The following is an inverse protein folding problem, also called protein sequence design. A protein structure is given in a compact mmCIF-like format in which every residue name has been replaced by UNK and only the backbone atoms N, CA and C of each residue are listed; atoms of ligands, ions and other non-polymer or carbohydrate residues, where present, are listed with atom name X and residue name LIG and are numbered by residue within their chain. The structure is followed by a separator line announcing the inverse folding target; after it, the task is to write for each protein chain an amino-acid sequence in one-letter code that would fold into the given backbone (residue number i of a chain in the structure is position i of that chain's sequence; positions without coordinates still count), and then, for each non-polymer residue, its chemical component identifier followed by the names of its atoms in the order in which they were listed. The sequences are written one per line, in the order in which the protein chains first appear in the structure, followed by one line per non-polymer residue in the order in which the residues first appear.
data_IF_267826078649
#
_entry.id   IF_267826078649
#
_cell.length_a   1.000
_cell.length_b   1.000
_cell.length_c   1.000
_cell.angle_alpha   90.00
_cell.angle_beta   90.00
_cell.angle_gamma   90.00
#
_symmetry.space_group_name_H-M   'P 1'
#
loop_
_entity.id
_entity.type
_entity.pdbx_description
1 polymer ?
#
# COMPACT_ATOMS: atom_id res chain seq x y z
N UNK A 1 19.90 2.39 -6.45
CA UNK A 1 19.77 3.70 -5.45
C UNK A 1 18.83 2.84 -4.99
N UNK A 2 18.57 3.58 -2.74
CA UNK A 2 17.50 3.21 -2.34
C UNK A 2 16.24 3.83 -2.48
N UNK A 3 15.04 3.44 -2.63
CA UNK A 3 14.16 4.63 -3.05
C UNK A 3 13.44 4.59 -1.18
N UNK A 4 13.46 3.32 -0.29
CA UNK A 4 13.53 3.96 1.24
C UNK A 4 14.80 3.44 1.95
N UNK A 5 14.81 4.01 2.75
CA UNK A 5 15.78 4.03 4.05
C UNK A 5 15.29 4.96 5.27
N UNK A 6 14.77 3.28 5.93
CA UNK A 6 14.59 3.19 7.66
C UNK A 6 15.93 3.33 8.37
N UNK A 7 16.42 4.31 9.36
CA UNK A 7 17.79 3.51 10.00
C UNK A 7 16.83 3.34 12.04
N UNK A 8 16.53 2.52 12.32
CA UNK A 8 16.68 2.82 13.86
C UNK A 8 15.19 3.45 14.27
N UNK A 9 14.54 3.68 13.23
CA UNK A 9 12.90 4.37 13.19
C UNK A 9 12.13 3.88 14.69
N UNK A 10 11.95 4.66 15.27
CA UNK A 10 10.94 4.57 16.47
C UNK A 10 9.53 5.30 16.88
N UNK A 11 8.58 5.09 16.98
CA UNK A 11 7.61 6.08 16.78
C UNK A 11 6.40 5.48 18.25
N UNK A 12 6.13 6.79 18.95
CA UNK A 12 5.21 6.49 19.76
C UNK A 12 3.94 7.12 20.40
N UNK A 13 2.54 6.81 20.22
CA UNK A 13 1.32 7.33 20.39
C UNK A 13 1.35 7.56 22.30
N UNK A 14 1.96 8.45 22.62
CA UNK A 14 1.57 8.80 23.90
C UNK A 14 2.48 7.50 24.72
N UNK A 15 2.17 6.56 25.47
CA UNK A 15 3.07 6.09 26.00
C UNK A 15 2.83 4.15 25.03
N UNK A 16 2.01 4.85 24.48
CA UNK A 16 2.29 3.03 23.59
C UNK A 16 3.02 3.23 22.63
N UNK A 17 3.98 2.53 22.71
CA UNK A 17 4.95 1.70 20.96
C UNK A 17 4.88 0.98 19.89
N UNK A 18 4.39 2.13 19.08
CA UNK A 18 3.92 1.76 17.59
C UNK A 18 5.08 1.34 16.59
N UNK A 19 6.29 1.91 16.68
CA UNK A 19 7.51 1.25 15.86
C UNK A 19 8.14 1.14 17.16
N UNK A 20 9.28 0.35 17.14
CA UNK A 20 10.40 0.07 18.10
C UNK A 20 11.56 -0.10 16.71
N UNK A 21 12.55 0.92 16.94
CA UNK A 21 13.92 0.85 16.02
C UNK A 21 13.57 -0.08 14.90
N UNK A 22 12.95 0.40 13.87
CA UNK A 22 12.41 -0.33 12.61
C UNK A 22 13.97 0.07 11.35
N UNK A 23 14.52 -0.46 11.15
CA UNK A 23 15.30 -0.79 10.00
C UNK A 23 15.21 -1.31 8.54
N UNK A 24 14.97 -0.90 7.18
CA UNK A 24 13.95 -1.03 6.39
C UNK A 24 14.99 -0.48 5.33
N UNK A 25 15.47 -0.92 4.61
CA UNK A 25 15.53 -0.62 3.10
C UNK A 25 15.07 -1.25 2.02
N UNK A 26 15.18 -0.57 0.66
CA UNK A 26 13.73 -0.98 -0.25
C UNK A 26 14.84 -0.86 -1.32
N UNK A 27 15.41 -1.35 -1.82
CA UNK A 27 15.81 -0.96 -3.56
C UNK A 27 14.68 0.07 -4.44
N UNK A 28 15.44 1.12 -5.03
CA UNK A 28 14.54 1.08 -6.18
C UNK A 28 14.28 0.18 -7.12
N UNK A 29 12.84 0.47 -7.80
CA UNK A 29 12.05 -0.62 -8.45
C UNK A 29 11.43 -2.37 -8.38
N UNK A 30 11.89 -1.90 -6.47
CA UNK A 30 11.60 -3.26 -5.79
C UNK A 30 9.68 -3.25 -5.65
N UNK A 31 9.47 -4.33 -5.56
CA UNK A 31 8.07 -4.92 -5.28
C UNK A 31 7.89 -5.37 -3.71
N UNK A 32 7.59 -4.94 -2.72
CA UNK A 32 7.40 -5.10 -1.46
C UNK A 32 6.14 -5.22 -0.85
N UNK A 33 6.02 -6.43 -0.27
CA UNK A 33 5.47 -6.69 0.32
C UNK A 33 5.28 -6.56 2.04
N UNK A 34 4.66 -5.40 2.73
CA UNK A 34 4.65 -5.28 4.58
C UNK A 34 3.44 -6.14 4.78
N UNK A 35 3.94 -7.20 5.72
CA UNK A 35 3.03 -7.95 6.86
C UNK A 35 3.30 -7.72 7.88
N UNK A 36 2.35 -8.33 8.89
CA UNK A 36 1.84 -8.19 10.32
C UNK A 36 0.61 -8.76 10.56
N UNK A 37 0.50 -8.51 12.06
CA UNK A 37 -1.03 -8.27 12.51
C UNK A 37 -1.27 -6.96 12.73
N UNK A 38 -2.72 -6.80 13.06
CA UNK A 38 -3.47 -5.63 13.68
C UNK A 38 -2.52 -4.85 14.56
N UNK A 39 -2.58 -3.88 14.44
CA UNK A 39 -1.82 -2.92 15.45
C UNK A 39 -0.42 -3.11 15.57
N UNK A 40 0.39 -3.43 14.73
CA UNK A 40 1.89 -4.01 14.75
C UNK A 40 2.72 -3.20 13.71
N UNK A 41 2.02 -1.75 13.42
CA UNK A 41 3.03 -0.83 13.25
C UNK A 41 2.69 -0.20 11.67
N UNK A 42 1.82 -1.40 11.07
CA UNK A 42 2.11 -0.72 9.49
C UNK A 42 1.89 0.06 8.29
N UNK A 43 0.29 0.94 9.07
CA UNK A 43 0.07 1.78 8.78
C UNK A 43 0.55 3.35 9.40
N UNK A 44 1.30 3.08 10.58
CA UNK A 44 2.41 4.13 11.42
C UNK A 44 3.35 4.08 10.33
N UNK A 45 4.20 3.24 9.68
CA UNK A 45 5.48 3.30 9.07
C UNK A 45 4.93 3.69 8.02
N UNK A 46 3.98 3.75 7.35
CA UNK A 46 3.53 4.27 6.01
C UNK A 46 3.44 5.53 6.20
N UNK A 47 2.65 6.25 7.59
CA UNK A 47 2.63 7.63 7.60
C UNK A 47 3.90 8.25 8.12
N UNK A 48 4.87 7.61 8.56
CA UNK A 48 6.30 8.14 8.63
C UNK A 48 7.04 8.69 7.36
N UNK A 49 6.73 7.37 6.32
CA UNK A 49 7.41 7.62 4.99
C UNK A 49 6.81 8.68 4.34
N UNK A 50 5.16 8.74 4.12
CA UNK A 50 4.90 10.11 3.81
C UNK A 50 4.91 11.28 4.67
N UNK A 51 5.72 11.64 5.44
CA UNK A 51 6.18 12.51 6.33
C UNK A 51 4.91 13.03 7.18
N UNK A 52 4.08 12.15 7.29
CA UNK A 52 2.84 12.97 7.60
C UNK A 52 2.48 12.45 9.77
N UNK A 53 4.10 12.06 9.98
CA UNK A 53 4.04 11.62 11.39
C UNK A 53 6.13 11.36 11.24
N UNK A 54 6.05 12.50 12.50
CA UNK A 54 8.22 12.71 12.44
C UNK A 54 8.30 11.35 13.67
N UNK A 55 9.26 10.55 13.39
CA UNK A 55 9.65 9.61 14.41
C UNK A 55 10.33 10.44 15.28
N UNK A 56 10.27 9.02 16.77
CA UNK A 56 11.02 10.06 17.90
C UNK A 56 12.66 9.44 18.19
N UNK A 57 12.59 8.95 17.29
CA UNK A 57 14.01 8.44 17.12
C UNK A 57 14.53 7.67 15.77
N UNK A 58 15.58 7.42 15.38
CA UNK A 58 16.46 7.31 13.88
C UNK A 58 15.81 7.89 12.78
N UNK A 59 16.20 7.52 11.40
CA UNK A 59 15.87 8.48 10.61
C UNK A 59 15.33 7.74 8.89
N UNK A 60 14.70 8.68 8.43
CA UNK A 60 13.86 8.31 7.12
C UNK A 60 14.54 9.11 6.11
N UNK A 61 14.94 8.50 4.81
CA UNK A 61 15.66 8.91 3.74
C UNK A 61 14.26 8.19 2.31
N UNK A 62 13.71 9.06 1.68
CA UNK A 62 12.73 8.68 0.35
C UNK A 62 14.18 8.91 -1.14
N UNK A 63 14.47 8.22 -1.49
CA UNK A 63 15.42 8.39 -3.17
C UNK A 63 16.24 9.76 -2.28
N UNK A 64 16.81 9.81 -1.06
CA UNK A 64 18.04 10.42 -0.51
C UNK A 64 17.29 11.58 0.40
N UNK A 65 16.01 12.23 0.29
CA UNK A 65 15.48 13.32 0.43
C UNK A 65 14.75 12.93 1.78
N UNK A 66 14.46 13.46 2.72
CA UNK A 66 13.34 13.81 3.78
C UNK A 66 12.06 13.50 3.25
N UNK A 67 11.17 12.51 4.04
CA UNK A 67 10.17 12.22 3.44
C UNK A 67 9.09 13.68 3.19
N UNK A 68 9.20 14.84 4.02
CA UNK A 68 8.46 15.77 3.57
C UNK A 68 8.79 16.21 1.93
N UNK A 69 10.12 16.24 1.92
CA UNK A 69 10.60 17.07 0.53
C UNK A 69 11.00 15.66 -0.15
N UNK A 70 10.20 15.01 -0.22
CA UNK A 70 9.85 13.75 -1.29
C UNK A 70 8.68 13.37 -1.54
N UNK A 71 7.51 14.13 -1.07
CA UNK A 71 5.78 13.80 -1.23
C UNK A 71 5.36 13.84 -2.58
N UNK A 72 6.23 14.82 -3.31
CA UNK A 72 6.04 14.64 -4.81
C UNK A 72 6.59 13.32 -5.84
N UNK A 73 6.90 12.65 -4.81
CA UNK A 73 7.59 11.35 -5.39
C UNK A 73 6.92 10.09 -4.93
N UNK A 74 5.75 10.22 -4.19
CA UNK A 74 5.06 9.56 -3.79
C UNK A 74 4.00 9.58 -4.00
N UNK A 75 3.44 8.18 -4.80
CA UNK A 75 1.89 8.21 -5.06
C UNK A 75 1.29 7.33 -3.49
N UNK A 76 0.46 7.48 -2.99
CA UNK A 76 -0.41 7.07 -1.97
C UNK A 76 -1.91 6.71 -1.92
N UNK A 77 -2.47 4.96 -1.83
CA UNK A 77 -3.53 4.67 -1.85
C UNK A 77 -3.81 4.07 -0.63
N UNK A 78 -4.66 4.96 0.40
CA UNK A 78 -5.04 5.03 1.63
C UNK A 78 -5.79 3.38 1.50
N UNK A 79 -6.32 2.60 2.95
CA UNK A 79 -7.28 1.98 2.78
C UNK A 79 -8.63 2.67 2.90
N UNK A 80 -9.21 1.60 2.39
CA UNK A 80 -10.67 2.30 1.70
C UNK A 80 -11.60 1.39 2.89
N UNK A 81 -11.94 2.14 3.70
CA UNK A 81 -13.00 2.31 5.03
C UNK A 81 -13.83 3.11 5.33
N UNK A 82 -14.19 4.37 4.78
CA UNK A 82 -14.96 4.83 4.89
C UNK A 82 -15.22 6.06 3.89
N UNK A 83 -15.11 5.94 2.98
CA UNK A 83 -15.44 6.86 1.71
C UNK A 83 -17.39 7.17 1.74
N UNK A 84 -17.09 8.43 1.77
CA UNK A 84 -18.29 8.65 1.90
C UNK A 84 -19.56 8.69 -0.07
N UNK A 85 -20.19 7.25 0.03
CA UNK A 85 -20.74 7.15 -1.21
C UNK A 85 -21.91 8.19 -1.84
N UNK A 86 -22.06 9.64 -1.12
CA UNK A 86 -22.76 10.60 -1.27
C UNK A 86 -22.09 11.39 -1.83
N UNK A 87 -20.79 11.31 -2.09
CA UNK A 87 -19.82 12.63 -2.49
C UNK A 87 -19.99 12.68 -4.15
N UNK A 88 -20.26 14.07 -4.91
CA UNK A 88 -20.78 14.06 -6.09
C UNK A 88 -19.75 14.18 -6.91
N UNK A 89 -19.05 13.57 -7.09
CA UNK A 89 -17.18 13.66 -7.94
C UNK A 89 -17.54 12.41 -8.90
N UNK A 90 -17.35 12.73 -9.85
CA UNK A 90 -17.10 11.66 -10.92
C UNK A 90 -15.33 11.16 -10.86
N UNK A 91 -15.13 9.90 -11.15
CA UNK A 91 -14.26 9.13 -11.58
C UNK A 91 -12.88 10.37 -12.15
N UNK A 92 -13.36 11.08 -13.16
CA UNK A 92 -12.57 12.15 -13.54
C UNK A 92 -12.03 13.18 -12.57
N UNK A 93 -13.05 13.72 -11.80
CA UNK A 93 -12.52 14.71 -10.70
C UNK A 93 -11.70 13.98 -9.91
N UNK A 94 -11.84 12.56 -9.26
CA UNK A 94 -11.04 12.00 -8.30
C UNK A 94 -9.69 11.79 -8.82
N UNK A 95 -9.73 11.29 -9.95
CA UNK A 95 -8.37 11.00 -10.63
C UNK A 95 -7.38 12.18 -11.13
N UNK A 96 -8.06 13.14 -11.14
CA UNK A 96 -7.24 14.76 -11.38
C UNK A 96 -7.04 15.24 -10.27
N UNK A 97 -7.77 14.71 -8.97
CA UNK A 97 -6.99 15.52 -7.75
C UNK A 97 -5.69 14.89 -7.41
N UNK A 98 -4.55 13.75 -8.31
CA UNK A 98 -3.99 13.77 -8.20
C UNK A 98 -2.89 14.59 -9.16
N UNK A 99 -3.13 15.59 -9.67
CA UNK A 99 -2.82 16.90 -10.38
C UNK A 99 -2.84 17.90 -9.82
N UNK A 100 -3.18 18.03 -8.90
CA UNK A 100 -3.50 19.35 -7.80
C UNK A 100 -1.88 20.43 -7.59
N UNK A 101 -1.78 21.37 -7.81
CA UNK A 101 -0.91 21.92 -7.25
C UNK A 101 -0.49 22.10 -6.00
N UNK A 102 0.69 22.12 -5.23
CA UNK A 102 1.20 22.51 -3.79
C UNK A 102 0.46 23.25 -3.42
N UNK A 103 0.20 24.51 -4.00
CA UNK A 103 -0.66 25.64 -3.83
C UNK A 103 -1.65 25.76 -4.41
N UNK A 104 -2.86 25.76 -4.18
CA UNK A 104 -3.69 25.95 -4.99
C UNK A 104 -4.24 27.76 -4.95
N UNK A 105 -4.18 28.30 -6.34
CA UNK A 105 -4.81 29.65 -6.20
C UNK A 105 -6.71 29.63 -6.87
N UNK A 106 -7.23 30.60 -6.47
CA UNK A 106 -8.73 31.05 -6.58
C UNK A 106 -9.43 31.00 -7.29
N UNK A 107 -8.38 30.66 -8.73
CA UNK A 107 -8.58 30.48 -10.44
C UNK A 107 -8.07 29.25 -10.87
N UNK A 108 -8.13 28.03 -9.45
CA UNK A 108 -7.09 26.89 -10.48
C UNK A 108 -8.28 26.31 -11.47
N UNK A 109 -7.58 25.63 -12.26
CA UNK A 109 -8.34 24.69 -12.72
C UNK A 109 -7.38 24.02 -13.91
N UNK A 110 -8.08 22.48 -13.66
CA UNK A 110 -7.22 21.87 -14.60
C UNK A 110 -6.63 22.34 -16.40
N UNK A 111 -5.66 21.99 -16.90
CA UNK A 111 -5.08 21.86 -17.92
C UNK A 111 -5.67 20.99 -19.41
N UNK A 112 -5.26 21.57 -20.23
CA UNK A 112 -5.99 20.01 -21.30
C UNK A 112 -4.92 18.93 -21.24
N UNK A 113 -3.81 19.74 -20.74
CA UNK A 113 -2.76 18.34 -20.64
C UNK A 113 -3.30 17.54 -19.06
N UNK A 114 -3.46 17.94 -18.24
CA UNK A 114 -3.92 16.95 -17.36
C UNK A 114 -5.16 16.12 -17.22
N UNK A 115 -6.00 16.70 -18.19
CA UNK A 115 -6.78 15.78 -18.74
C UNK A 115 -6.81 14.69 -19.53
N UNK A 116 -6.02 14.99 -20.30
CA UNK A 116 -5.64 14.03 -21.55
C UNK A 116 -4.64 13.07 -20.43
N UNK A 117 -3.97 13.24 -19.74
CA UNK A 117 -3.02 12.88 -19.31
C UNK A 117 -3.81 11.40 -18.36
N UNK A 118 -4.21 11.86 -17.30
CA UNK A 118 -5.60 11.27 -16.51
C UNK A 118 -6.32 10.57 -17.24
N UNK A 119 -6.94 10.37 -18.76
CA UNK A 119 -8.01 9.94 -19.42
C UNK A 119 -6.85 8.51 -20.06
N UNK A 120 -5.50 8.80 -20.17
CA UNK A 120 -4.98 7.59 -20.71
C UNK A 120 -4.53 6.93 -19.51
N UNK A 121 -4.65 7.21 -18.37
CA UNK A 121 -4.05 6.46 -17.18
C UNK A 121 -5.53 5.91 -16.86
N UNK A 122 -6.82 6.50 -17.03
CA UNK A 122 -8.00 5.62 -17.17
C UNK A 122 -8.09 4.25 -17.85
N UNK A 123 -7.69 4.57 -19.26
CA UNK A 123 -7.49 3.90 -20.30
C UNK A 123 -6.68 2.65 -19.65
N UNK A 124 -5.29 2.83 -19.38
CA UNK A 124 -4.84 2.00 -18.79
C UNK A 124 -5.08 1.10 -17.34
N UNK A 125 -5.72 1.62 -17.17
CA UNK A 125 -6.53 1.14 -15.40
C UNK A 125 -7.60 0.58 -16.20
N UNK A 126 -8.10 0.36 -17.30
CA UNK A 126 -8.94 -0.13 -17.64
C UNK A 126 -10.42 0.28 -17.21
N UNK A 127 -11.04 1.68 -16.75
CA UNK A 127 -11.75 2.00 -16.46
C UNK A 127 -12.46 3.57 -16.89
N UNK A 128 -11.86 3.89 -18.44
CA UNK A 128 -11.95 4.90 -19.12
C UNK A 128 -13.56 5.27 -19.75
N UNK A 129 -14.06 3.95 -19.50
CA UNK A 129 -16.07 3.98 -19.65
C UNK A 129 -16.42 4.26 -18.58
N UNK A 130 -15.80 4.74 -17.89
CA UNK A 130 -16.23 5.10 -15.94
C UNK A 130 -16.15 6.86 -15.53
N UNK A 131 -15.40 7.34 -16.15
CA UNK A 131 -14.89 8.82 -16.28
C UNK A 131 -15.39 9.80 -15.92
N UNK A 132 -17.00 9.56 -16.56
CA UNK A 132 -18.18 10.54 -15.78
C UNK A 132 -18.96 10.17 -15.09
N UNK A 133 -19.17 8.31 -14.59
CA UNK A 133 -19.60 8.06 -13.22
C UNK A 133 -19.39 8.65 -11.77
N UNK A 134 -20.25 8.40 -11.46
CA UNK A 134 -20.25 8.57 -9.32
C UNK A 134 -19.28 8.00 -9.47
N UNK A 135 -18.47 7.83 -8.17
CA UNK A 135 -17.58 7.17 -7.62
C UNK A 135 -18.28 6.18 -6.44
N UNK A 136 -18.95 6.85 -6.04
CA UNK A 136 -20.30 6.36 -4.55
C UNK A 136 -20.95 4.64 -5.59
N UNK A 137 -21.42 5.16 -6.77
CA UNK A 137 -21.92 3.83 -7.73
C UNK A 137 -20.71 2.73 -8.12
N UNK A 138 -19.82 2.65 -8.47
CA UNK A 138 -18.73 2.28 -8.55
C UNK A 138 -18.64 0.68 -7.47
N UNK A 139 -18.22 -0.43 -7.99
CA UNK A 139 -17.66 -1.37 -7.72
C UNK A 139 -16.27 -1.52 -6.71
N UNK A 140 -15.94 -2.39 -5.26
CA UNK A 140 -14.79 -2.22 -4.90
C UNK A 140 -13.57 -2.14 -5.42
N UNK A 141 -13.77 -2.92 -6.85
CA UNK A 141 -12.08 -2.94 -7.60
C UNK A 141 -12.01 -1.97 -8.10
N UNK A 142 -13.23 -1.48 -8.87
CA UNK A 142 -13.59 -0.21 -9.72
C UNK A 142 -12.75 1.13 -9.07
N UNK A 143 -13.69 1.17 -7.91
CA UNK A 143 -12.97 2.16 -6.94
C UNK A 143 -11.75 2.40 -6.52
N UNK A 144 -11.03 1.31 -6.08
CA UNK A 144 -9.57 0.94 -5.88
C UNK A 144 -8.83 1.19 -7.32
N UNK A 145 -9.27 0.91 -8.60
CA UNK A 145 -8.61 1.31 -9.81
C UNK A 145 -8.44 2.61 -9.78
N UNK A 146 -9.79 3.99 -9.75
CA UNK A 146 -9.63 5.47 -9.64
C UNK A 146 -8.66 5.54 -8.56
N UNK A 147 -8.61 4.95 -7.09
CA UNK A 147 -7.54 5.39 -6.34
C UNK A 147 -6.31 5.58 -6.59
N UNK A 148 -5.88 4.35 -7.15
CA UNK A 148 -4.54 4.02 -8.21
C UNK A 148 -4.49 5.01 -9.15
N UNK A 149 -5.30 5.40 -9.95
CA UNK A 149 -5.31 5.99 -11.34
C UNK A 149 -5.01 8.15 -10.45
N UNK A 150 -6.05 8.21 -9.10
CA UNK A 150 -5.30 9.55 -8.68
C UNK A 150 -3.81 9.43 -7.64
N UNK A 151 -3.38 8.43 -7.38
CA UNK A 151 -1.87 8.52 -6.97
C UNK A 151 -0.96 7.91 -8.42
N UNK A 152 -1.15 7.82 -9.38
CA UNK A 152 -0.47 7.57 -10.46
C UNK A 152 -0.59 9.30 -11.53
N UNK A 153 -1.71 9.71 -11.04
CA UNK A 153 -1.60 11.08 -11.57
C UNK A 153 -0.24 11.94 -10.69
N UNK A 154 0.29 11.96 -10.12
CA UNK A 154 1.02 12.53 -9.83
C UNK A 154 2.25 12.30 -10.11
N UNK A 155 2.25 10.97 -11.07
CA UNK A 155 3.69 10.84 -11.62
C UNK A 155 4.60 10.42 -10.86
N UNK A 156 4.51 9.15 -9.54
CA UNK A 156 5.18 9.05 -8.31
C UNK A 156 6.16 8.18 -9.41
N UNK A 157 7.53 7.78 -8.20
CA UNK A 157 8.51 7.05 -8.43
C UNK A 157 8.27 5.80 -7.39
N UNK A 158 7.53 6.19 -6.95
CA UNK A 158 6.85 5.50 -5.46
C UNK A 158 5.87 5.35 -5.12
N UNK A 159 5.09 4.23 -4.92
CA UNK A 159 3.53 3.91 -4.68
C UNK A 159 3.83 2.95 -3.66
N UNK A 160 2.71 3.71 -2.73
CA UNK A 160 2.70 3.29 -0.94
C UNK A 160 1.39 2.68 -1.14
N UNK A 161 0.86 1.46 -1.03
CA UNK A 161 -0.64 1.02 -1.22
C UNK A 161 -1.27 0.21 0.38
N UNK A 162 -2.08 0.94 1.11
CA UNK A 162 -2.20 0.49 2.14
C UNK A 162 -3.89 -0.13 2.37
N UNK A 163 -3.55 -1.82 2.36
CA UNK A 163 -4.65 -2.72 2.27
C UNK A 163 -5.70 -2.57 1.35
N UNK A 164 -4.95 -2.11 0.14
CA UNK A 164 -5.83 -1.85 -1.50
C UNK A 164 -6.74 -3.26 -1.66
N UNK A 165 -6.90 -4.47 -1.34
CA UNK A 165 -7.88 -5.22 -1.51
C UNK A 165 -8.95 -5.77 -0.41
N UNK A 166 -8.87 -4.82 1.07
CA UNK A 166 -9.31 -5.34 1.90
C UNK A 166 -10.79 -5.47 1.80
N UNK A 167 -11.66 -4.50 0.38
CA UNK A 167 -12.89 -4.77 0.48
C UNK A 167 -13.32 -5.52 -1.15
N UNK A 168 -12.24 -6.06 -1.76
CA UNK A 168 -12.82 -6.33 -3.47
C UNK A 168 -12.66 -7.57 -3.48
N UNK A 169 -13.58 -8.32 -4.35
CA UNK A 169 -13.95 -9.80 -4.15
C UNK A 169 -12.70 -10.73 -4.90
N UNK A 170 -12.30 -11.57 -4.76
CA UNK A 170 -11.25 -12.64 -5.21
C UNK A 170 -10.64 -12.49 -6.80
N UNK A 171 -11.82 -12.31 -7.68
CA UNK A 171 -11.33 -12.34 -8.82
C UNK A 171 -10.80 -10.59 -9.21
N UNK A 172 -11.20 -9.31 -8.95
CA UNK A 172 -10.48 -8.49 -8.29
C UNK A 172 -9.60 -7.91 -8.16
N UNK A 173 -9.15 -8.46 -6.50
CA UNK A 173 -7.82 -8.67 -5.76
C UNK A 173 -6.87 -9.45 -7.04
N UNK A 174 -6.57 -10.55 -8.03
CA UNK A 174 -5.82 -11.07 -8.30
C UNK A 174 -5.75 -9.57 -9.60
N UNK A 175 -6.53 -9.57 -10.34
CA UNK A 175 -6.82 -8.26 -11.48
C UNK A 175 -5.68 -7.25 -10.82
N UNK A 176 -6.18 -6.53 -9.58
CA UNK A 176 -5.40 -5.89 -9.19
C UNK A 176 -3.91 -5.88 -8.60
N UNK A 177 -3.68 -6.86 -8.16
CA UNK A 177 -1.84 -7.53 -8.09
C UNK A 177 -1.57 -8.00 -9.50
N UNK A 178 -2.39 -8.02 -10.44
CA UNK A 178 -1.26 -8.27 -11.83
C UNK A 178 -1.46 -6.83 -12.30
N UNK A 179 -1.97 -5.80 -12.28
CA UNK A 179 -1.79 -3.94 -12.71
C UNK A 179 -0.42 -3.98 -11.94
N UNK A 180 -0.43 -4.09 -9.97
CA UNK A 180 0.72 -3.56 -9.65
C UNK A 180 2.09 -4.04 -10.08
N UNK A 181 1.94 -5.39 -10.41
CA UNK A 181 2.90 -6.27 -11.00
C UNK A 181 3.30 -5.11 -12.37
N UNK A 182 2.85 -4.60 -13.37
CA UNK A 182 2.86 -4.07 -14.55
C UNK A 182 3.40 -2.78 -13.68
N UNK A 183 3.34 -2.12 -13.19
CA UNK A 183 3.60 -0.97 -12.75
C UNK A 183 4.79 -0.78 -12.07
N UNK A 184 5.08 -1.71 -11.73
CA UNK A 184 6.35 -2.40 -10.86
C UNK A 184 7.94 -2.47 -12.23
N UNK A 185 7.54 -2.86 -12.78
CA UNK A 185 8.24 -2.41 -14.25
C UNK A 185 9.18 -1.07 -14.22
N UNK A 186 8.17 0.45 -13.45
CA UNK A 186 8.27 1.78 -14.48
C UNK A 186 8.91 2.57 -12.49
N UNK A 187 7.95 2.05 -11.40
CA UNK A 187 8.26 2.28 -10.38
C UNK A 187 8.24 1.37 -8.98
N UNK A 188 8.57 1.95 -8.11
CA UNK A 188 8.87 1.09 -6.80
C UNK A 188 7.67 0.95 -6.31
N UNK A 189 7.60 -0.10 -5.69
CA UNK A 189 5.81 -0.47 -5.25
C UNK A 189 5.76 -0.97 -3.75
N UNK A 190 5.23 -0.64 -2.72
CA UNK A 190 5.24 -1.19 -1.25
C UNK A 190 3.68 -1.06 -1.23
N UNK A 191 3.49 -2.74 -0.63
CA UNK A 191 1.77 -2.65 -0.23
C UNK A 191 2.23 -3.26 1.21
N UNK A 192 1.16 -2.43 2.00
CA UNK A 192 0.57 -3.20 2.99
C UNK A 192 -0.11 -4.13 3.15
N UNK A 193 -0.41 -5.50 3.56
CA UNK A 193 -0.89 -6.35 3.56
C UNK A 193 -1.39 -7.59 4.68
N UNK A 194 -2.70 -7.63 4.82
CA UNK A 194 -2.85 -9.32 5.64
C UNK A 194 -3.00 -10.67 5.12
N UNK A 195 -3.01 -10.34 4.18
CA UNK A 195 -3.30 -11.42 2.22
C UNK A 195 -1.87 -11.95 2.31
N UNK A 196 -1.40 -13.19 3.50
CA UNK A 196 -0.57 -14.28 3.21
C UNK A 196 -0.42 -14.70 1.58
N UNK A 197 -1.71 -14.93 1.18
CA UNK A 197 -1.85 -15.79 0.07
C UNK A 197 -0.99 -15.28 -1.25
N UNK A 198 -1.18 -14.10 -1.37
CA UNK A 198 -0.66 -13.27 -2.53
C UNK A 198 0.56 -13.00 -2.99
N UNK A 199 1.42 -13.23 -1.55
CA UNK A 199 3.35 -12.68 -1.29
C UNK A 199 3.48 -13.35 -1.95
N UNK A 200 3.26 -14.90 -2.33
CA UNK A 200 4.39 -15.80 -3.27
C UNK A 200 4.06 -15.30 -4.40
N UNK A 201 3.30 -15.03 -5.09
CA UNK A 201 2.47 -14.84 -6.38
C UNK A 201 3.26 -13.85 -7.35
N UNK A 202 3.36 -12.47 -6.75
CA UNK A 202 3.69 -11.35 -7.04
C UNK A 202 3.99 -10.43 -6.36
N UNK A 203 4.64 -10.59 -5.11
CA UNK A 203 5.55 -10.05 -4.58
C UNK A 203 6.93 -10.02 -4.42
N UNK A 204 8.42 -9.89 -4.84
CA UNK A 204 9.39 -9.67 -4.57
C UNK A 204 10.16 -9.53 -3.77
N UNK A 205 9.85 -8.99 -2.35
CA UNK A 205 10.39 -9.23 -1.26
C UNK A 205 9.39 -8.92 -0.59
N UNK A 206 9.55 -9.22 0.90
CA UNK A 206 8.63 -9.78 1.93
C UNK A 206 9.13 -8.49 3.42
N UNK A 207 8.60 -7.64 3.85
CA UNK A 207 9.30 -6.87 5.44
C UNK A 207 7.77 -7.59 6.48
N UNK A 208 8.58 -8.24 7.45
CA UNK A 208 7.66 -8.89 8.48
C UNK A 208 7.56 -7.75 9.57
N UNK A 209 6.49 -7.08 9.99
CA UNK A 209 6.34 -6.02 11.12
C UNK A 209 5.52 -5.95 12.06
N UNK A 210 5.84 -6.65 13.50
CA UNK A 210 5.20 -6.26 14.25
C UNK A 210 5.76 -5.44 15.72
N UNK A 211 5.58 -3.92 15.46
CA UNK A 211 6.70 -3.12 16.08
C UNK A 211 7.45 -3.01 15.75
N UNK A 212 8.51 -3.90 15.53
CA UNK A 212 9.67 -3.94 15.09
C UNK A 212 9.63 -5.34 13.98
N UNK A 213 10.96 -4.66 13.04
CA UNK A 213 10.77 -5.50 11.77
C UNK A 213 11.32 -7.09 11.81
N UNK A 214 11.09 -8.30 11.90
CA UNK A 214 11.10 -9.60 12.29
C UNK A 214 12.12 -10.13 11.14
N UNK A 215 11.35 -10.00 9.79
CA UNK A 215 11.90 -10.34 8.57
C UNK A 215 11.99 -9.14 7.60
N UNK A 216 13.07 -9.19 6.54
CA UNK A 216 13.15 -8.55 5.41
C UNK A 216 14.23 -9.30 4.37
N UNK A 217 13.47 -10.02 3.58
CA UNK A 217 14.04 -10.57 2.40
C UNK A 217 12.46 -11.30 1.44
N UNK A 218 13.76 -12.70 0.42
CA UNK A 218 12.37 -13.26 -0.48
C UNK A 218 10.93 -13.51 0.49
N UNK A 219 10.10 -13.67 -0.37
CA UNK A 219 8.86 -14.22 -0.04
C UNK A 219 9.03 -15.70 0.45
N UNK A 220 9.97 -16.12 0.79
CA UNK A 220 9.88 -17.73 1.45
C UNK A 220 9.53 -17.31 3.24
N UNK A 221 8.12 -17.39 3.29
CA UNK A 221 7.86 -17.43 4.72
C UNK A 221 7.79 -18.83 5.53
N UNK A 222 8.42 -19.53 6.50
CA UNK A 222 8.46 -20.29 6.75
C UNK A 222 7.43 -20.23 7.86
N UNK A 223 6.90 -21.23 8.26
CA UNK A 223 6.06 -21.62 9.10
C UNK A 223 6.15 -20.72 11.08
N UNK A 224 7.82 -21.26 11.40
CA UNK A 224 7.95 -20.68 12.35
C UNK A 224 8.31 -19.26 12.17
N UNK A 225 8.86 -18.58 11.07
CA UNK A 225 8.75 -17.25 10.92
C UNK A 225 7.27 -15.77 10.97
N UNK A 226 6.14 -17.13 10.31
CA UNK A 226 4.54 -16.91 10.65
C UNK A 226 4.30 -16.79 11.86
N UNK A 227 4.57 -17.70 12.84
CA UNK A 227 3.67 -17.72 14.17
C UNK A 227 4.91 -16.38 15.42
N UNK A 228 5.88 -16.46 14.81
CA UNK A 228 7.37 -15.39 15.64
C UNK A 228 6.43 -14.05 15.04
N UNK A 229 5.74 -14.17 13.73
CA UNK A 229 5.49 -12.20 13.74
C UNK A 229 3.68 -12.57 13.93
N UNK A 230 3.03 -13.18 13.96
CA UNK A 230 1.44 -13.30 14.08
C UNK A 230 1.13 -14.09 15.26
N UNK A 231 1.91 -14.18 16.06
CA UNK A 231 1.74 -14.81 17.45
C UNK A 231 0.58 -16.30 17.69
N UNK A 232 0.52 -17.30 16.63
CA UNK A 232 -0.50 -18.15 16.02
C UNK A 232 0.22 -19.59 15.64
N UNK A 233 0.40 -20.57 15.29
CA UNK A 233 0.85 -21.52 14.51
C UNK A 233 -0.26 -21.10 13.48
N UNK A 234 0.64 -21.38 12.11
CA UNK A 234 0.32 -21.72 11.30
C UNK A 234 0.94 -22.61 10.10
N UNK A 235 -0.21 -23.35 9.88
CA UNK A 235 0.51 -24.58 9.24
C UNK A 235 0.27 -24.51 7.60
N UNK A 236 1.42 -24.14 6.59
CA UNK A 236 1.32 -23.72 5.72
C UNK A 236 1.45 -24.93 4.79
N UNK A 237 0.33 -25.50 4.60
CA UNK A 237 0.20 -26.78 3.60
C UNK A 237 0.27 -26.56 2.06
N UNK A 238 1.23 -26.91 1.72
CA UNK A 238 1.77 -26.94 0.34
C UNK A 238 1.72 -28.43 -0.94
N UNK A 239 -0.11 -28.16 -0.84
CA UNK A 239 -0.15 -28.86 -2.32
C UNK A 239 -0.46 -28.19 -3.83
N UNK A 240 0.74 -27.95 -4.27
CA UNK A 240 0.50 -27.91 -5.48
C UNK A 240 -0.32 -26.41 -6.32
N UNK A 241 -1.03 -25.79 -5.01
CA UNK A 241 -1.64 -24.72 -5.17
C UNK A 241 -1.56 -24.21 -3.59
N UNK A 242 -1.74 -23.62 -2.65
CA UNK A 242 -1.17 -23.27 -1.65
C UNK A 242 -2.56 -22.47 -1.34
N UNK A 243 -3.14 -23.49 -0.13
CA UNK A 243 -4.21 -23.26 0.58
C UNK A 243 -3.83 -23.07 2.01
N UNK A 244 -4.82 -22.29 2.77
CA UNK A 244 -4.46 -22.19 4.61
C UNK A 244 -5.34 -23.52 5.12
N UNK A 245 -5.45 -23.74 6.00
CA UNK A 245 -5.71 -24.76 6.95
C UNK A 245 -5.23 -24.26 8.07
N UNK A 246 -6.76 -23.69 8.97
CA UNK A 246 -6.79 -23.22 10.53
C UNK A 246 -6.38 -24.48 11.27
N UNK A 247 -5.83 -25.27 11.82
CA UNK A 247 -6.21 -25.66 13.28
C UNK A 247 -7.41 -25.38 13.95
N UNK A 248 -8.42 -26.11 14.17
CA UNK A 248 -9.00 -25.84 15.05
C UNK A 248 -9.21 -26.00 16.52
N UNK A 249 -9.08 -24.92 17.24
CA UNK A 249 -8.67 -25.08 18.91
C UNK A 249 -9.23 -25.93 19.08
N UNK A 250 -8.67 -26.97 19.95
CA UNK A 250 -9.06 -28.24 20.52
C UNK A 250 -9.46 -27.10 21.80
N UNK A 251 -11.31 -27.68 22.28
CA UNK A 251 -11.95 -27.05 23.56
C UNK A 251 -11.13 -28.10 24.86
N UNK A 252 -10.08 -27.44 25.05
CA UNK A 252 -9.70 -27.88 26.66
C UNK A 252 -11.06 -27.56 27.77
N UNK A 253 -11.73 -28.89 27.61
CA UNK A 253 -12.17 -29.73 28.76
C UNK A 253 -11.08 -29.51 29.71
N UNK A 254 -11.19 -29.03 31.09
CA UNK A 254 -11.18 -29.74 32.51
C UNK A 254 -11.63 -28.56 33.52
#
# INVERSE_FOLDING_TARGET
MNAIECKQVSVWYDDVCALDAVSLTVPEGDFLGIIGPNGGGKSTLLKTLLGLLEPASGSIAIFGKKPAEASRLIGYVPQFSRFDRRFPASVMDVALMGRLPARLTAFFSYSRHDRQYVETLLEQLEIADLKDRQIGRLSGGQLQRVLIARALAAEPRLLLLDEPTASVDTRSKEQIYQLLKELNRHLTVVIVTHDVGVISSHIRTVACLNQQLHYHGEPELTGGLVEQVFGCPVDLLAHGAPHRVLKEHGEGIA
#
